data_IF_457879247354
#
_entry.id   IF_457879247354
#
_cell.length_a   1.000
_cell.length_b   1.000
_cell.length_c   1.000
_cell.angle_alpha   90.00
_cell.angle_beta   90.00
_cell.angle_gamma   90.00
#
_symmetry.space_group_name_H-M   'P 1'
#
loop_
_entity.id
_entity.type
_entity.pdbx_description
1 polymer ?
#
# COMPACT_ATOMS: atom_id res chain seq x y z
N UNK A 1 4.67 13.91 -10.59
CA UNK A 1 3.90 12.61 -10.69
C UNK A 1 2.86 13.01 -11.82
N UNK A 2 3.28 11.98 -13.36
CA UNK A 2 2.26 12.06 -14.49
C UNK A 2 1.05 11.45 -13.59
N UNK A 3 -0.18 12.14 -14.22
CA UNK A 3 -1.41 11.82 -13.70
C UNK A 3 -1.92 10.37 -14.20
N UNK A 4 -1.63 10.22 -15.38
CA UNK A 4 -1.76 8.83 -16.16
C UNK A 4 -0.94 7.55 -15.65
N UNK A 5 0.36 7.84 -14.88
CA UNK A 5 0.78 6.95 -14.58
C UNK A 5 0.43 6.51 -13.06
N UNK A 6 0.02 7.81 -12.01
CA UNK A 6 -1.21 7.66 -10.62
C UNK A 6 -2.27 6.70 -11.16
N UNK A 7 -2.72 6.94 -11.97
CA UNK A 7 -4.35 5.79 -12.11
C UNK A 7 -4.13 4.92 -12.33
N UNK A 8 -3.09 4.50 -13.25
CA UNK A 8 -2.56 2.96 -13.39
C UNK A 8 -2.43 2.36 -12.01
N UNK A 9 -1.31 2.90 -11.92
CA UNK A 9 -0.75 2.50 -10.31
C UNK A 9 -1.90 1.88 -9.06
N UNK A 10 -2.65 3.14 -9.33
CA UNK A 10 -4.06 2.80 -8.27
C UNK A 10 -5.03 2.14 -8.80
N UNK A 11 -5.26 1.42 -10.04
CA UNK A 11 -5.57 0.75 -10.67
C UNK A 11 -5.24 -0.78 -10.53
N UNK A 12 -4.21 -0.78 -10.74
CA UNK A 12 -2.93 -1.80 -10.71
C UNK A 12 -3.52 -2.25 -8.82
N UNK A 13 -3.12 -1.38 -8.34
CA UNK A 13 -3.24 -1.94 -6.20
C UNK A 13 -4.57 -2.42 -6.56
N UNK A 14 -5.98 -1.81 -6.63
CA UNK A 14 -7.13 -1.94 -6.56
C UNK A 14 -7.39 -3.29 -6.97
N UNK A 15 -6.97 -3.79 -8.19
CA UNK A 15 -6.51 -5.26 -8.73
C UNK A 15 -6.11 -6.06 -7.68
N UNK A 16 -5.05 -6.23 -7.19
CA UNK A 16 -4.34 -6.71 -6.26
C UNK A 16 -5.30 -7.00 -4.96
N UNK A 17 -5.67 -6.01 -4.33
CA UNK A 17 -5.84 -5.65 -2.91
C UNK A 17 -7.29 -5.71 -2.53
N UNK A 18 -8.22 -4.83 -3.63
CA UNK A 18 -9.63 -4.38 -3.04
C UNK A 18 -10.42 -5.84 -3.08
N UNK A 19 -10.83 -6.39 -2.12
CA UNK A 19 -11.24 -7.15 -1.33
C UNK A 19 -10.65 -8.77 -0.67
N UNK A 20 -9.65 -8.00 -0.26
CA UNK A 20 -8.21 -9.09 0.30
C UNK A 20 -8.68 -8.75 1.88
N UNK A 21 -7.59 -9.48 2.73
CA UNK A 21 -7.75 -9.06 3.72
C UNK A 21 -6.76 -9.00 4.74
N UNK A 22 -6.46 -8.26 5.67
CA UNK A 22 -5.20 -8.42 6.21
C UNK A 22 -5.21 -9.64 7.13
N UNK A 23 -3.99 -10.48 6.35
CA UNK A 23 -3.80 -11.69 7.10
C UNK A 23 -2.40 -11.86 7.97
N UNK A 24 -1.43 -10.99 8.15
CA UNK A 24 -0.38 -10.99 8.37
C UNK A 24 0.41 -9.72 8.86
N UNK A 25 1.67 -10.27 9.42
CA UNK A 25 2.39 -8.96 9.45
C UNK A 25 3.96 -9.44 9.22
N UNK A 26 4.62 -9.14 8.31
CA UNK A 26 6.61 -9.30 8.88
C UNK A 26 7.22 -8.45 9.58
N UNK A 27 7.89 -8.62 10.40
CA UNK A 27 8.67 -8.19 11.10
C UNK A 27 10.03 -7.50 10.60
N UNK A 28 10.75 -6.86 11.35
CA UNK A 28 11.83 -5.92 11.06
C UNK A 28 11.65 -4.38 10.07
N UNK A 29 11.43 -5.07 8.67
CA UNK A 29 10.88 -4.01 7.97
C UNK A 29 9.52 -4.29 7.43
N UNK A 30 8.73 -3.63 8.03
CA UNK A 30 7.12 -3.88 8.57
C UNK A 30 6.24 -3.98 7.19
N UNK A 31 6.38 -4.84 6.82
CA UNK A 31 5.04 -5.54 5.91
C UNK A 31 3.89 -5.88 6.09
N UNK A 32 2.60 -5.37 6.10
CA UNK A 32 1.58 -5.72 5.91
C UNK A 32 0.95 -6.78 4.94
N UNK A 33 0.58 -8.02 5.30
CA UNK A 33 0.54 -9.11 4.09
C UNK A 33 -0.99 -8.90 3.97
N UNK A 34 -1.58 -9.45 3.03
CA UNK A 34 -3.04 -9.57 2.66
C UNK A 34 -2.99 -11.00 1.76
N UNK A 35 -4.77 -11.73 1.94
CA UNK A 35 -4.78 -12.44 0.76
C UNK A 35 -4.54 -12.50 -0.51
N UNK A 36 -4.66 -11.37 -1.26
CA UNK A 36 -4.17 -11.12 -2.64
C UNK A 36 -5.35 -11.93 -3.25
N UNK A 37 -5.83 -11.07 -4.36
CA UNK A 37 -6.80 -11.49 -5.30
C UNK A 37 -6.54 -13.36 -5.57
N UNK A 38 -8.18 -13.73 -5.73
CA UNK A 38 -8.57 -15.18 -5.39
C UNK A 38 -8.28 -15.86 -6.85
N UNK A 39 -8.23 -15.06 -7.97
CA UNK A 39 -7.80 -15.75 -9.44
C UNK A 39 -6.00 -15.97 -9.42
N UNK A 40 -5.13 -15.17 -8.52
CA UNK A 40 -4.13 -15.42 -8.25
C UNK A 40 -3.49 -15.82 -7.30
N UNK A 41 -2.69 -17.08 -6.82
CA UNK A 41 -2.88 -17.82 -5.44
C UNK A 41 -1.55 -17.43 -4.61
N UNK A 42 -1.58 -15.94 -4.52
CA UNK A 42 0.16 -15.63 -4.24
C UNK A 42 -0.99 -14.28 -3.01
N UNK A 43 0.17 -13.98 -1.53
CA UNK A 43 -0.02 -13.02 -1.15
C UNK A 43 0.30 -11.69 -1.52
N UNK A 44 -0.44 -10.52 -1.32
CA UNK A 44 0.10 -9.19 -1.62
C UNK A 44 0.55 -9.08 -0.59
N UNK A 45 1.30 -7.70 -0.71
CA UNK A 45 2.05 -7.14 0.84
C UNK A 45 1.93 -5.40 0.28
N UNK A 46 1.89 -4.52 1.47
CA UNK A 46 2.36 -2.92 1.90
C UNK A 46 4.15 -3.09 2.37
N UNK A 47 5.25 -2.76 1.96
CA UNK A 47 5.79 -2.07 2.54
C UNK A 47 5.59 -0.97 3.89
N UNK A 48 5.68 -0.43 4.90
CA UNK A 48 5.48 0.66 5.41
C UNK A 48 6.90 1.09 5.75
N UNK A 49 7.75 1.75 5.00
CA UNK A 49 8.95 2.46 4.52
C UNK A 49 8.83 4.12 5.31
N UNK A 50 8.14 4.29 5.28
CA UNK A 50 7.90 5.81 5.23
C UNK A 50 6.81 5.65 6.45
N UNK A 51 7.00 6.85 7.16
CA UNK A 51 5.79 7.30 7.66
C UNK A 51 4.39 7.02 7.37
N UNK A 52 3.61 6.56 8.79
CA UNK A 52 2.13 5.91 8.35
C UNK A 52 1.27 6.31 9.65
N UNK A 53 0.08 6.43 9.63
CA UNK A 53 -0.76 6.41 10.77
C UNK A 53 -2.24 5.61 10.47
N UNK A 54 -2.74 4.88 11.27
CA UNK A 54 -4.49 4.43 10.95
C UNK A 54 -5.04 5.31 11.48
N UNK A 55 -6.19 5.45 10.85
CA UNK A 55 -7.27 6.91 11.25
C UNK A 55 -8.69 5.70 11.61
N UNK A 56 -9.28 6.09 12.52
CA UNK A 56 -10.47 4.42 12.29
C UNK A 56 -11.47 5.74 11.29
N UNK A 57 -11.79 6.74 11.06
CA UNK A 57 -12.38 7.44 10.34
C UNK A 57 -11.51 8.27 9.32
N UNK A 58 -12.57 8.76 8.75
CA UNK A 58 -11.69 9.60 7.48
C UNK A 58 -11.64 10.96 7.78
N UNK A 59 -10.35 11.48 8.25
CA UNK A 59 -10.24 12.64 8.86
C UNK A 59 -10.50 13.91 7.86
N UNK A 60 -11.09 14.80 8.43
CA UNK A 60 -11.71 16.16 7.89
C UNK A 60 -10.55 16.51 7.63
N UNK A 61 -9.31 16.37 7.99
CA UNK A 61 -7.76 17.26 6.95
C UNK A 61 -6.53 16.09 7.63
N UNK A 62 -5.51 16.32 6.66
CA UNK A 62 -4.48 14.89 6.82
C UNK A 62 -3.96 15.55 7.80
N UNK A 63 -3.43 15.35 8.99
CA UNK A 63 -2.23 15.91 9.71
C UNK A 63 -1.07 14.83 9.79
N UNK A 64 0.19 15.99 8.60
CA UNK A 64 1.57 14.73 8.47
C UNK A 64 2.46 14.58 9.47
N UNK A 65 1.79 15.40 10.62
CA UNK A 65 2.94 15.51 11.96
C UNK A 65 2.19 13.49 12.57
N UNK A 66 3.83 12.65 12.24
CA UNK A 66 3.31 11.29 12.21
C UNK A 66 4.36 11.36 13.90
N UNK A 67 3.58 10.75 14.56
CA UNK A 67 4.35 10.30 16.03
C UNK A 67 5.35 9.04 15.91
N UNK A 68 6.75 9.43 16.41
CA UNK A 68 7.51 8.93 16.49
C UNK A 68 7.38 7.62 17.67
N UNK A 69 6.99 6.31 16.99
CA UNK A 69 6.90 4.95 17.40
C UNK A 69 8.10 4.21 17.22
N UNK A 70 8.29 3.72 18.70
CA UNK A 70 9.57 2.05 18.49
C UNK A 70 8.57 0.91 17.65
N UNK A 71 9.89 0.09 16.78
CA UNK A 71 9.64 -0.89 16.14
C UNK A 71 8.54 -1.74 16.92
N UNK A 72 8.49 -1.92 18.57
CA UNK A 72 7.47 -3.00 18.99
C UNK A 72 6.59 -2.19 19.14
N UNK A 73 5.91 -0.90 19.05
CA UNK A 73 4.94 0.11 19.24
C UNK A 73 3.92 0.27 17.49
N UNK A 74 5.11 -0.05 16.82
CA UNK A 74 4.87 0.02 15.63
C UNK A 74 3.72 -1.30 15.15
N UNK A 75 4.30 -2.74 15.39
CA UNK A 75 3.81 -3.61 15.37
C UNK A 75 2.34 -4.03 16.00
N UNK A 76 2.73 -3.49 17.12
CA UNK A 76 0.90 -3.40 17.99
C UNK A 76 0.39 -2.83 17.48
N UNK A 77 0.28 -1.29 16.61
CA UNK A 77 -0.41 -0.55 16.44
C UNK A 77 -1.05 -1.23 14.81
N UNK A 78 -0.32 -1.90 14.00
CA UNK A 78 -0.91 -2.44 12.97
C UNK A 78 -1.79 -3.86 13.35
N UNK A 79 -1.57 -4.16 14.33
CA UNK A 79 -2.42 -5.12 14.67
C UNK A 79 -3.98 -4.95 15.01
N UNK A 80 -4.64 -4.02 14.73
CA UNK A 80 -5.45 -3.17 14.50
C UNK A 80 -6.18 -3.31 13.33
N UNK A 81 -5.34 -3.75 12.06
CA UNK A 81 -5.75 -3.76 10.86
C UNK A 81 -5.95 -5.63 10.35
N UNK A 82 -6.15 -6.62 11.67
CA UNK A 82 -5.86 -7.61 11.46
C UNK A 82 -7.03 -8.25 11.29
N UNK A 83 -7.30 -9.09 10.91
CA UNK A 83 -8.66 -9.14 9.40
C UNK A 83 -9.83 -8.26 8.71
N UNK A 84 -8.61 -7.06 8.46
CA UNK A 84 -9.71 -6.14 8.02
C UNK A 84 -9.68 -6.06 6.29
N UNK A 85 -10.87 -6.31 5.44
CA UNK A 85 -10.66 -6.12 4.16
C UNK A 85 -10.70 -4.77 3.66
N UNK A 86 -10.06 -4.77 2.94
CA UNK A 86 -9.81 -3.48 1.51
C UNK A 86 -10.91 -3.19 0.97
N UNK A 87 -11.38 -1.63 0.99
CA UNK A 87 -12.67 -1.61 0.26
C UNK A 87 -12.00 -1.12 -1.01
N UNK A 88 -11.34 -0.07 -1.18
CA UNK A 88 -10.31 0.71 -1.97
C UNK A 88 -9.09 0.82 -1.63
N UNK A 89 -7.79 1.30 -2.65
CA UNK A 89 -6.62 1.63 -2.77
C UNK A 89 -7.26 3.20 -2.97
N UNK A 90 -6.64 4.37 -3.11
CA UNK A 90 -6.34 5.83 -3.30
C UNK A 90 -4.71 5.83 -3.51
N UNK A 91 -3.88 6.30 -4.50
CA UNK A 91 -2.83 7.43 -4.67
C UNK A 91 -3.17 8.97 -5.10
N UNK A 92 -2.81 9.96 -3.67
CA UNK A 92 -3.09 10.91 -3.77
C UNK A 92 -2.05 11.52 -4.62
N UNK A 93 -1.87 13.12 -4.90
CA UNK A 93 -0.71 14.03 -5.66
C UNK A 93 -1.06 14.98 -4.67
N UNK A 94 -0.45 16.30 -5.46
CA UNK A 94 0.99 15.86 -6.02
C UNK A 94 2.05 14.63 -5.38
N UNK A 95 1.87 14.23 -4.49
CA UNK A 95 3.43 13.04 -3.66
C UNK A 95 2.33 12.11 -3.42
N UNK A 96 2.78 10.83 -3.83
CA UNK A 96 2.09 9.90 -4.07
C UNK A 96 1.67 8.94 -2.62
N UNK A 97 0.61 9.87 -2.01
CA UNK A 97 0.50 9.71 -0.55
C UNK A 97 -0.57 7.72 -0.85
N UNK A 98 -0.16 6.66 -0.15
CA UNK A 98 -0.81 5.79 -0.29
C UNK A 98 -1.91 5.94 0.77
N UNK A 99 -3.25 5.30 0.65
CA UNK A 99 -4.15 5.41 1.57
C UNK A 99 -4.97 4.21 1.08
N UNK A 100 -5.40 3.29 1.86
CA UNK A 100 -6.01 2.14 2.04
C UNK A 100 -7.21 2.53 2.75
N UNK A 101 -8.60 2.42 2.44
CA UNK A 101 -9.87 2.57 3.28
C UNK A 101 -10.35 0.71 3.07
N UNK A 102 -10.29 0.75 4.36
CA UNK A 102 -11.17 -0.21 4.52
C UNK A 102 -12.42 -0.39 5.02
N UNK A 103 -13.40 -1.89 4.86
CA UNK A 103 -14.75 -1.42 4.50
C UNK A 103 -15.08 -1.07 6.44
N UNK A 104 -14.62 -1.55 7.18
CA UNK A 104 -14.73 -0.78 8.12
C UNK A 104 -14.97 0.38 8.64
N UNK A 105 -14.31 1.50 7.88
CA UNK A 105 -14.69 2.91 8.04
C UNK A 105 -13.17 3.10 8.23
N UNK A 106 -11.67 2.06 8.93
CA UNK A 106 -10.95 2.59 9.36
C UNK A 106 -9.54 3.02 7.72
N UNK A 107 -8.69 3.36 7.80
CA UNK A 107 -7.69 4.08 6.60
C UNK A 107 -6.70 3.84 7.26
N UNK A 108 -5.18 3.41 6.55
CA UNK A 108 -4.50 3.29 6.92
C UNK A 108 -3.82 4.53 5.55
N UNK A 109 -2.72 5.69 6.43
CA UNK A 109 -2.17 6.53 5.31
C UNK A 109 -0.90 6.39 5.12
N UNK A 110 -0.24 6.00 4.14
CA UNK A 110 1.14 6.10 4.14
C UNK A 110 2.03 7.30 3.62
N UNK A 111 2.81 8.04 4.18
CA UNK A 111 3.48 8.93 3.83
C UNK A 111 4.20 8.97 1.97
N UNK A 112 4.20 9.51 1.35
CA UNK A 112 4.66 9.39 -0.36
C UNK A 112 5.71 10.27 -0.58
N UNK A 113 5.74 11.62 0.78
CA UNK A 113 6.96 12.29 -0.04
C UNK A 113 8.14 11.89 0.58
N UNK A 114 9.11 11.82 -0.33
CA UNK A 114 10.46 11.49 0.12
C UNK A 114 11.48 11.77 -1.29
N UNK A 115 12.67 12.71 -0.89
CA UNK A 115 13.44 12.93 -2.03
C UNK A 115 14.08 12.32 -1.89
N UNK A 116 15.08 11.21 -1.75
CA UNK A 116 16.04 10.36 -1.25
C UNK A 116 15.92 8.84 -1.36
N UNK A 117 14.37 8.44 -0.99
CA UNK A 117 14.30 6.89 -0.65
C UNK A 117 12.87 6.54 -1.35
N UNK A 118 12.87 5.17 -1.45
CA UNK A 118 11.17 4.62 -1.89
C UNK A 118 10.49 5.00 -1.09
N UNK A 119 9.28 5.83 -0.78
CA UNK A 119 8.28 5.62 0.55
C UNK A 119 7.56 4.63 0.69
N UNK A 120 7.39 3.79 -0.61
CA UNK A 120 6.58 2.59 0.15
C UNK A 120 6.67 1.58 -1.44
N UNK A 121 6.51 0.53 -1.10
CA UNK A 121 5.96 -0.01 -2.42
C UNK A 121 5.08 -1.17 -2.17
N UNK A 122 4.54 -1.85 -2.68
CA UNK A 122 3.03 -2.85 -2.62
C UNK A 122 3.12 -3.74 -3.96
N UNK A 123 2.62 -5.02 -4.04
CA UNK A 123 2.82 -5.88 -4.90
C UNK A 123 2.55 -7.56 -3.97
N UNK A 124 2.33 -8.27 -5.23
CA UNK A 124 2.46 -10.25 -4.37
C UNK A 124 4.06 -10.11 -4.11
N UNK A 125 3.91 -11.33 -3.17
CA UNK A 125 4.98 -11.34 -2.66
C UNK A 125 6.10 -12.76 -3.40
N UNK A 126 5.24 -13.46 -4.31
CA UNK A 126 6.21 -14.03 -5.21
C UNK A 126 6.16 -13.50 -6.34
N UNK A 127 7.70 -13.02 -6.72
CA UNK A 127 7.92 -12.76 -7.40
C UNK A 127 8.19 -14.11 -8.87
N UNK A 128 7.81 -15.07 -9.57
CA UNK A 128 7.70 -15.79 -10.27
C UNK A 128 8.60 -15.58 -11.27
N UNK A 129 8.15 -16.01 -12.67
CA UNK A 129 8.73 -15.69 -14.25
C UNK A 129 8.37 -13.89 -14.41
N UNK A 130 9.96 -13.17 -14.63
CA UNK A 130 10.01 -11.63 -14.52
C UNK A 130 7.87 -11.27 -15.33
N UNK A 131 7.66 -11.81 -16.39
CA UNK A 131 6.34 -11.75 -16.85
C UNK A 131 4.95 -11.34 -16.08
N UNK A 132 5.72 -11.98 -15.07
CA UNK A 132 3.96 -12.44 -13.88
C UNK A 132 4.66 -11.69 -12.42
N UNK A 133 5.20 -10.33 -12.53
CA UNK A 133 5.64 -10.01 -11.96
C UNK A 133 4.47 -8.35 -11.66
N UNK A 134 3.61 -8.34 -10.25
CA UNK A 134 3.14 -7.52 -10.13
C UNK A 134 3.24 -6.43 -8.88
N UNK A 135 4.10 -5.20 -9.08
CA UNK A 135 4.50 -4.43 -8.36
C UNK A 135 4.31 -2.93 -8.79
N UNK A 136 4.32 -2.10 -7.62
CA UNK A 136 4.28 -0.67 -7.38
C UNK A 136 5.01 -0.42 -6.71
N UNK A 137 5.75 0.57 -7.25
CA UNK A 137 6.88 1.39 -6.44
C UNK A 137 7.03 2.98 -6.36
N UNK A 138 6.39 3.51 -5.14
CA UNK A 138 6.58 5.03 -4.86
C UNK A 138 8.54 5.31 -5.07
N UNK A 139 8.74 6.33 -6.32
CA UNK A 139 9.45 6.75 -6.53
C UNK A 139 10.06 7.74 -5.41
N UNK A 140 11.87 8.05 -5.37
CA UNK A 140 12.29 9.26 -4.86
C UNK A 140 11.74 10.58 -5.98
N UNK A 141 11.30 11.42 -5.20
CA UNK A 141 11.35 12.84 -5.57
C UNK A 141 9.45 12.69 -6.22
N UNK A 142 8.56 11.60 -5.93
CA UNK A 142 7.71 12.03 -6.15
C UNK A 142 7.11 11.03 -7.86
N UNK A 143 7.64 10.31 -7.99
CA UNK A 143 7.10 9.54 -9.32
C UNK A 143 6.73 8.24 -8.89
N UNK A 144 6.48 7.35 -9.94
CA UNK A 144 5.81 6.11 -9.80
C UNK A 144 6.12 5.18 -10.97
N UNK A 145 6.50 3.63 -10.14
CA UNK A 145 7.20 2.61 -11.16
C UNK A 145 5.87 1.81 -10.77
N UNK A 146 6.00 0.97 -12.53
CA UNK A 146 5.00 0.22 -12.08
C UNK A 146 5.24 -1.17 -13.21
N UNK A 147 5.23 -2.31 -12.27
CA UNK A 147 5.07 -3.89 -13.16
C UNK A 147 3.70 -4.21 -12.72
N UNK A 148 3.44 -4.73 -13.78
CA UNK A 148 2.14 -5.83 -14.02
C UNK A 148 2.39 -6.80 -15.38
N UNK A 149 2.10 -7.89 -15.44
CA UNK A 149 1.52 -8.42 -16.83
C UNK A 149 0.67 -7.78 -17.97
N UNK A 150 0.82 -7.81 -18.87
CA UNK A 150 0.73 -6.92 -19.96
C UNK A 150 -1.29 -7.40 -20.29
N UNK A 151 -1.70 -6.46 -20.32
CA UNK A 151 -3.14 -6.97 -20.59
C UNK A 151 -3.94 -7.28 -19.72
N UNK A 152 -3.38 -7.15 -18.27
CA UNK A 152 -3.77 -7.42 -17.03
C UNK A 152 -4.87 -6.21 -16.78
N UNK A 153 -4.47 -5.58 -16.78
CA UNK A 153 -5.65 -3.60 -16.26
C UNK A 153 -5.83 -3.13 -17.79
N UNK A 154 -7.31 -2.62 -17.98
CA UNK A 154 -7.73 -2.00 -18.91
C UNK A 154 -7.71 -0.66 -18.73
#
# INVERSE_FOLDING_TARGET
MDESDRKFAEAVLNRLMKGSSVNGLRFFTPQLLLDGPDDIRQEAYINLSSEWDIFEEIPDELNLNFEELTQEQEEFKLHRLRGEEVDKIQILSPWPHLVVHFKSGKLLFMNGEDHDYEPWQAGLTNHGEDSDTWLVVACPGGGMAVWCPEGRIE
#
